data_IF_397653034795
#
_entry.id   IF_397653034795
#
_cell.length_a   1.000
_cell.length_b   1.000
_cell.length_c   1.000
_cell.angle_alpha   90.00
_cell.angle_beta   90.00
_cell.angle_gamma   90.00
#
_symmetry.space_group_name_H-M   'P 1'
#
loop_
_entity.id
_entity.type
_entity.pdbx_description
1 polymer ?
#
# COMPACT_ATOMS: atom_id res chain seq x y z
N UNK A 1 -24.06 16.48 -1.43
CA UNK A 1 -25.02 15.64 -0.20
C UNK A 1 -23.96 15.62 0.82
N UNK A 2 -25.16 15.44 2.32
CA UNK A 2 -24.53 15.47 3.52
C UNK A 2 -24.18 13.44 3.67
N UNK A 3 -22.84 13.13 3.73
CA UNK A 3 -22.55 12.00 4.04
C UNK A 3 -22.82 11.26 5.38
N UNK A 4 -22.29 11.98 6.31
CA UNK A 4 -22.66 12.38 7.40
C UNK A 4 -23.74 13.14 8.10
N UNK A 5 -24.13 13.26 9.17
CA UNK A 5 -24.85 14.86 9.72
C UNK A 5 -24.30 15.35 10.20
N UNK A 6 -23.14 15.64 10.44
CA UNK A 6 -22.04 16.23 11.91
C UNK A 6 -20.79 16.86 10.47
N UNK A 7 -20.90 16.17 9.30
CA UNK A 7 -19.49 16.68 8.59
C UNK A 7 -19.86 17.52 7.45
N UNK A 8 -19.14 18.08 6.92
CA UNK A 8 -19.49 18.56 5.66
C UNK A 8 -19.96 18.01 4.16
N UNK A 9 -20.71 18.35 3.15
CA UNK A 9 -21.23 17.97 2.20
C UNK A 9 -19.69 17.25 1.22
N UNK A 10 -20.23 16.21 0.75
CA UNK A 10 -19.76 15.51 0.23
C UNK A 10 -20.15 15.62 -1.67
N UNK A 11 -19.34 16.35 -2.49
CA UNK A 11 -19.82 16.52 -4.10
C UNK A 11 -19.68 15.04 -4.48
N UNK A 12 -20.84 14.48 -5.02
CA UNK A 12 -20.67 13.19 -6.15
C UNK A 12 -20.92 13.65 -7.79
N UNK A 13 -20.30 13.22 -8.19
CA UNK A 13 -20.28 13.77 -9.54
C UNK A 13 -19.89 12.40 -10.72
N UNK A 14 -20.69 12.76 -11.28
CA UNK A 14 -20.63 11.70 -13.08
C UNK A 14 -19.99 12.91 -14.10
N UNK A 15 -18.88 13.00 -14.75
CA UNK A 15 -18.78 14.13 -15.77
C UNK A 15 -19.26 13.35 -16.80
N UNK A 16 -19.86 14.49 -17.14
CA UNK A 16 -20.47 14.74 -18.75
C UNK A 16 -21.67 14.53 -18.65
N UNK A 17 -22.58 13.74 -17.47
CA UNK A 17 -23.99 13.52 -17.08
C UNK A 17 -24.77 14.71 -17.52
N UNK A 18 -24.76 15.57 -16.73
CA UNK A 18 -25.23 17.30 -16.76
C UNK A 18 -24.69 17.37 -18.59
N UNK A 19 -24.33 17.71 -18.69
CA UNK A 19 -23.16 18.35 -19.95
C UNK A 19 -24.17 17.71 -21.19
N UNK A 20 -24.39 16.31 -21.41
CA UNK A 20 -24.75 15.67 -22.00
C UNK A 20 -26.07 15.05 -21.75
N UNK A 21 -27.14 15.63 -20.38
CA UNK A 21 -28.53 15.40 -20.10
C UNK A 21 -28.82 13.78 -20.10
N UNK A 22 -27.28 12.75 -20.23
CA UNK A 22 -27.14 11.66 -19.56
C UNK A 22 -28.38 11.30 -18.21
N UNK A 23 -28.22 12.15 -17.48
CA UNK A 23 -29.35 12.04 -16.64
C UNK A 23 -31.10 11.76 -16.55
N UNK A 24 -31.09 12.19 -17.75
CA UNK A 24 -32.48 11.87 -18.07
C UNK A 24 -32.89 10.52 -18.54
N UNK A 25 -31.73 9.83 -19.00
CA UNK A 25 -31.89 8.25 -19.17
C UNK A 25 -31.45 7.39 -18.71
N UNK A 26 -30.56 7.80 -17.49
CA UNK A 26 -29.72 6.90 -16.68
C UNK A 26 -29.98 6.71 -15.42
N UNK A 27 -31.58 7.55 -14.49
CA UNK A 27 -31.32 7.39 -13.43
C UNK A 27 -30.53 8.51 -12.58
N UNK A 28 -29.78 9.10 -12.88
CA UNK A 28 -28.53 9.91 -12.19
C UNK A 28 -28.41 10.03 -10.87
N UNK A 29 -30.02 10.68 -10.03
CA UNK A 29 -30.48 10.49 -8.75
C UNK A 29 -29.79 9.23 -7.62
N UNK A 30 -30.54 7.71 -8.41
CA UNK A 30 -30.69 6.82 -8.06
C UNK A 30 -28.87 6.28 -8.13
N UNK A 31 -27.99 6.53 -9.37
CA UNK A 31 -26.93 6.30 -8.58
C UNK A 31 -25.92 7.18 -8.13
N UNK A 32 -26.36 8.59 -7.57
CA UNK A 32 -25.94 9.06 -6.82
C UNK A 32 -26.64 8.39 -5.45
N UNK A 33 -27.56 8.21 -5.20
CA UNK A 33 -27.91 7.86 -4.20
C UNK A 33 -27.24 6.57 -3.50
N UNK A 34 -27.18 5.38 -4.31
CA UNK A 34 -26.32 4.26 -4.33
C UNK A 34 -24.66 4.32 -3.53
N UNK A 35 -24.30 5.51 -5.01
CA UNK A 35 -23.15 6.03 -4.18
C UNK A 35 -22.51 6.63 -2.81
N UNK A 36 -23.53 7.45 -2.11
CA UNK A 36 -23.79 7.71 -0.59
C UNK A 36 -24.20 6.57 -0.06
N UNK A 37 -24.85 5.64 -0.50
CA UNK A 37 -24.89 4.21 0.92
C UNK A 37 -23.75 3.89 0.76
N UNK A 38 -23.09 3.77 -0.49
CA UNK A 38 -21.69 2.52 -0.20
C UNK A 38 -20.44 3.84 0.13
N UNK A 39 -20.58 4.66 0.01
CA UNK A 39 -19.49 5.34 0.44
C UNK A 39 -19.58 5.35 2.44
N UNK A 40 -20.51 5.52 2.19
CA UNK A 40 -21.16 5.95 4.27
C UNK A 40 -20.99 4.30 4.97
N UNK A 41 -21.48 2.95 4.67
CA UNK A 41 -20.97 1.56 4.44
C UNK A 41 -19.64 1.97 4.89
N UNK A 42 -18.93 2.29 3.76
CA UNK A 42 -17.18 1.84 3.68
C UNK A 42 -16.43 2.77 4.71
N UNK A 43 -16.96 4.39 4.71
CA UNK A 43 -16.31 4.91 5.63
C UNK A 43 -16.78 4.61 7.26
N UNK A 44 -17.26 4.17 7.46
CA UNK A 44 -18.44 3.60 8.78
C UNK A 44 -17.01 2.54 9.74
N UNK A 45 -17.48 1.54 8.03
CA UNK A 45 -16.89 0.08 8.47
C UNK A 45 -15.14 0.82 8.79
N UNK A 46 -14.14 1.63 8.09
CA UNK A 46 -13.15 1.51 7.83
C UNK A 46 -12.94 2.35 9.60
N UNK A 47 -13.30 3.43 9.85
CA UNK A 47 -13.22 4.29 11.06
C UNK A 47 -13.40 3.32 12.17
N UNK A 48 -14.21 2.22 12.17
CA UNK A 48 -14.60 1.41 13.47
C UNK A 48 -12.95 0.49 13.36
N UNK A 49 -13.14 -0.59 12.22
CA UNK A 49 -12.09 -1.05 12.45
C UNK A 49 -10.56 -0.04 12.53
N UNK A 50 -10.14 0.76 11.82
CA UNK A 50 -9.13 1.88 11.46
C UNK A 50 -9.25 2.94 12.71
N UNK A 51 -9.75 2.92 13.71
CA UNK A 51 -9.63 4.44 14.05
C UNK A 51 -9.23 5.55 13.83
N UNK A 52 -7.42 5.29 13.64
CA UNK A 52 -6.56 6.03 13.57
C UNK A 52 -6.65 7.06 12.00
N UNK A 53 -7.40 6.25 11.24
CA UNK A 53 -8.33 6.72 9.89
C UNK A 53 -9.47 7.75 10.25
N UNK A 54 -9.75 7.84 11.35
CA UNK A 54 -11.15 8.84 11.91
C UNK A 54 -10.91 10.50 11.71
N UNK A 55 -10.84 11.40 11.34
CA UNK A 55 -12.28 11.10 10.50
C UNK A 55 -11.89 11.34 9.00
N UNK A 56 -12.38 10.43 8.26
CA UNK A 56 -12.07 10.36 6.89
C UNK A 56 -12.46 11.57 5.82
N UNK A 57 -11.33 12.73 5.33
CA UNK A 57 -12.18 13.68 4.79
C UNK A 57 -12.31 13.62 3.48
N UNK A 58 -13.18 12.85 2.86
CA UNK A 58 -13.74 12.68 1.90
C UNK A 58 -14.55 14.20 1.17
N UNK A 59 -14.27 14.90 0.60
CA UNK A 59 -15.11 15.92 -0.37
C UNK A 59 -15.70 15.70 -1.49
N UNK A 60 -15.17 14.79 -1.95
CA UNK A 60 -15.52 14.51 -3.36
C UNK A 60 -15.37 13.21 -3.93
N UNK A 61 -16.64 12.98 -4.71
CA UNK A 61 -16.48 11.31 -5.56
C UNK A 61 -17.12 11.25 -6.66
N UNK A 62 -15.92 11.00 -7.77
CA UNK A 62 -15.82 11.21 -8.93
C UNK A 62 -16.17 9.77 -9.74
N UNK A 63 -17.40 9.17 -10.72
CA UNK A 63 -17.38 8.27 -11.45
C UNK A 63 -16.74 8.82 -12.91
N UNK A 64 -15.60 8.27 -13.24
CA UNK A 64 -15.09 8.85 -14.39
C UNK A 64 -15.10 7.94 -15.37
N UNK A 65 -15.33 8.04 -16.52
CA UNK A 65 -15.79 7.58 -17.61
C UNK A 65 -14.80 6.89 -18.47
N UNK A 66 -13.65 8.51 -18.42
CA UNK A 66 -12.65 8.08 -19.41
C UNK A 66 -11.40 7.87 -18.19
N UNK A 67 -10.18 7.83 -19.45
CA UNK A 67 -9.08 7.92 -18.95
C UNK A 67 -7.84 8.83 -18.54
N UNK A 68 -7.34 9.60 -17.70
CA UNK A 68 -6.50 10.22 -18.07
C UNK A 68 -5.40 10.41 -16.52
N UNK A 69 -4.10 10.67 -16.38
CA UNK A 69 -3.19 10.84 -15.13
C UNK A 69 -3.57 10.84 -13.95
N UNK A 70 -4.77 10.84 -13.54
CA UNK A 70 -5.65 11.03 -12.47
C UNK A 70 -5.75 8.92 -12.17
N UNK A 71 -6.81 8.38 -13.46
CA UNK A 71 -6.97 7.54 -13.70
C UNK A 71 -6.77 6.52 -14.94
N UNK A 72 -5.35 6.10 -14.89
CA UNK A 72 -4.81 5.42 -16.24
C UNK A 72 -6.53 3.94 -16.70
N UNK A 73 -5.69 3.67 -17.61
CA UNK A 73 -6.43 2.25 -17.93
C UNK A 73 -5.81 1.22 -17.53
N UNK A 74 -6.57 -0.02 -16.42
CA UNK A 74 -6.27 -1.08 -15.69
C UNK A 74 -6.11 -0.61 -14.38
N UNK A 75 -6.49 0.59 -13.99
CA UNK A 75 -6.71 1.23 -12.65
C UNK A 75 -7.83 0.91 -12.01
N UNK A 76 -8.86 0.92 -11.24
CA UNK A 76 -10.01 0.43 -10.94
C UNK A 76 -10.35 2.09 -9.83
N UNK A 77 -9.35 2.44 -8.79
CA UNK A 77 -9.95 3.78 -8.25
C UNK A 77 -8.26 4.47 -8.30
N UNK A 78 -8.71 5.36 -7.71
CA UNK A 78 -7.58 6.37 -7.17
C UNK A 78 -8.19 7.49 -6.38
N UNK A 79 -7.27 7.57 -5.20
CA UNK A 79 -7.37 8.96 -4.25
C UNK A 79 -6.47 9.98 -4.38
N UNK A 80 -6.81 10.95 -4.92
CA UNK A 80 -6.17 12.37 -4.50
C UNK A 80 -7.02 13.34 -4.01
N UNK A 81 -5.70 13.37 -2.49
CA UNK A 81 -6.12 14.44 -1.62
C UNK A 81 -7.12 13.94 -0.78
N UNK A 82 -8.69 14.78 -0.96
CA UNK A 82 -10.14 14.65 -0.74
C UNK A 82 -10.98 13.83 -1.53
N UNK A 83 -10.57 13.72 -3.03
CA UNK A 83 -11.08 13.20 -4.09
C UNK A 83 -10.55 11.69 -4.26
N UNK A 84 -12.23 10.60 -4.45
CA UNK A 84 -12.18 9.30 -5.28
C UNK A 84 -12.80 9.16 -6.04
N UNK A 85 -11.45 9.04 -7.33
CA UNK A 85 -12.50 8.57 -8.55
C UNK A 85 -12.05 7.33 -8.49
N UNK A 86 -13.48 6.58 -9.61
CA UNK A 86 -13.55 5.30 -10.03
C UNK A 86 -14.22 5.03 -10.86
N UNK A 87 -13.32 4.47 -12.22
CA UNK A 87 -14.04 3.79 -13.06
C UNK A 87 -15.79 3.23 -13.01
N UNK A 88 -16.65 3.66 -14.00
CA UNK A 88 -18.04 2.83 -13.62
C UNK A 88 -17.88 0.96 -13.45
N UNK A 89 -16.62 0.16 -14.02
CA UNK A 89 -16.55 -1.17 -14.16
C UNK A 89 -16.52 -1.29 -12.61
N UNK A 90 -15.74 -0.58 -11.93
CA UNK A 90 -15.03 -0.52 -10.67
C UNK A 90 -16.44 -0.66 -9.33
N UNK A 91 -16.85 -0.33 -9.75
CA UNK A 91 -18.53 -0.05 -8.56
C UNK A 91 -18.63 -1.24 -8.82
N UNK A 92 -18.85 -2.44 -10.24
CA UNK A 92 -19.50 -3.49 -10.41
C UNK A 92 -18.45 -4.69 -9.84
N UNK A 93 -17.29 -4.33 -10.19
CA UNK A 93 -16.19 -5.22 -9.87
C UNK A 93 -16.18 -5.22 -8.34
N UNK A 94 -16.00 -3.98 -7.50
CA UNK A 94 -15.81 -3.91 -6.09
C UNK A 94 -17.29 -4.47 -5.16
N UNK A 95 -18.33 -4.31 -5.80
CA UNK A 95 -19.74 -4.14 -4.80
C UNK A 95 -19.38 -6.13 -5.18
N UNK A 96 -19.69 -6.60 -6.18
CA UNK A 96 -19.79 -8.17 -6.25
C UNK A 96 -18.58 -8.55 -5.87
N UNK A 97 -17.08 -8.03 -6.55
CA UNK A 97 -15.99 -9.45 -5.91
C UNK A 97 -15.19 -9.30 -4.88
N UNK A 98 -14.67 -7.41 -4.93
CA UNK A 98 -14.34 -7.23 -3.75
C UNK A 98 -14.56 -6.49 -2.53
N UNK A 99 -16.19 -7.29 -2.74
CA UNK A 99 -16.74 -6.54 -0.97
C UNK A 99 -16.45 -5.31 -0.79
N UNK A 100 -16.15 -4.30 -1.64
CA UNK A 100 -16.52 -2.76 -1.32
C UNK A 100 -15.01 -2.68 -0.81
N UNK A 101 -13.60 -3.75 -0.83
CA UNK A 101 -12.51 -3.05 -0.48
C UNK A 101 -11.53 -2.21 -1.23
N UNK A 102 -12.02 -2.26 -2.60
CA UNK A 102 -11.34 -1.36 -3.17
C UNK A 102 -11.48 0.29 -2.77
N UNK A 103 -13.09 0.12 -2.76
CA UNK A 103 -13.43 2.01 -1.98
C UNK A 103 -12.59 2.23 -0.54
N UNK A 104 -12.83 0.71 0.16
CA UNK A 104 -11.90 0.94 1.69
C UNK A 104 -11.06 1.48 1.35
N UNK A 105 -9.84 0.46 0.74
CA UNK A 105 -8.45 1.27 0.08
C UNK A 105 -8.28 2.73 -0.05
N UNK A 106 -9.12 3.33 -1.18
CA UNK A 106 -9.19 4.21 -1.89
C UNK A 106 -9.50 5.53 -0.32
N UNK A 107 -10.11 4.99 0.35
CA UNK A 107 -10.83 5.85 1.56
C UNK A 107 -9.85 6.07 2.51
N UNK A 108 -8.82 5.00 3.02
CA UNK A 108 -7.76 5.15 3.75
C UNK A 108 -6.36 6.15 3.54
N UNK A 109 -6.51 5.82 1.66
CA UNK A 109 -5.34 7.09 1.70
C UNK A 109 -5.89 8.68 1.45
N UNK A 110 -7.14 8.94 1.72
CA UNK A 110 -7.14 10.24 2.37
C UNK A 110 -6.64 10.66 3.10
N UNK A 111 -6.24 9.91 4.46
CA UNK A 111 -6.18 10.14 5.59
C UNK A 111 -4.54 9.94 5.59
N UNK A 112 -3.82 9.71 4.98
CA UNK A 112 -2.35 9.46 5.12
C UNK A 112 -1.62 10.65 5.03
N UNK A 113 -0.35 10.58 5.90
CA UNK A 113 0.10 11.71 6.33
C UNK A 113 1.22 12.26 5.87
N UNK A 114 1.25 11.70 4.35
CA UNK A 114 2.31 11.82 3.67
C UNK A 114 2.24 11.35 2.71
N UNK A 115 3.31 11.74 1.35
CA UNK A 115 2.89 10.87 0.17
C UNK A 115 4.28 9.70 0.02
N UNK A 116 4.02 8.87 -0.80
CA UNK A 116 5.21 7.26 -0.40
C UNK A 116 4.45 6.26 -0.26
N UNK A 117 5.26 5.97 -1.39
CA UNK A 117 5.06 4.28 -0.93
C UNK A 117 4.52 3.10 0.01
N UNK A 118 4.84 3.59 1.13
CA UNK A 118 4.17 2.71 2.63
C UNK A 118 2.59 3.22 2.77
N UNK A 119 1.90 4.30 1.94
CA UNK A 119 1.03 4.25 1.81
C UNK A 119 0.02 3.18 1.16
N UNK A 120 0.02 2.47 0.68
CA UNK A 120 -0.05 0.84 -0.23
C UNK A 120 -0.28 0.05 0.91
N UNK A 121 0.79 0.01 1.17
CA UNK A 121 1.38 -0.86 2.48
C UNK A 121 0.44 -0.74 3.10
N UNK A 122 -0.27 0.40 3.54
CA UNK A 122 -1.04 0.11 5.16
C UNK A 122 -2.22 0.39 4.64
N UNK A 123 -3.10 0.66 3.34
CA UNK A 123 -4.09 0.42 2.52
C UNK A 123 -4.26 -1.19 2.52
N UNK A 124 -3.43 -2.14 1.50
CA UNK A 124 -3.39 -3.43 1.41
C UNK A 124 -3.65 -4.00 2.74
N UNK A 125 -2.57 -3.54 3.74
CA UNK A 125 -3.12 -3.76 5.47
C UNK A 125 -4.49 -4.21 5.45
N UNK A 126 -5.33 -3.02 5.55
CA UNK A 126 -6.78 -3.31 5.91
C UNK A 126 -7.70 -4.13 4.79
N UNK A 127 -7.35 -4.59 3.66
CA UNK A 127 -7.63 -5.34 2.55
C UNK A 127 -7.76 -7.03 3.12
N UNK A 128 -6.29 -6.90 3.52
CA UNK A 128 -6.07 -8.34 3.80
C UNK A 128 -6.54 -9.24 5.47
N UNK A 129 -6.83 -7.61 5.97
CA UNK A 129 -7.34 -8.22 7.71
C UNK A 129 -8.96 -8.43 6.97
N UNK A 130 -9.55 -7.94 6.41
CA UNK A 130 -10.81 -7.81 5.71
C UNK A 130 -11.34 -9.47 4.80
N UNK A 131 -10.07 -9.98 4.04
CA UNK A 131 -10.44 -10.77 3.38
C UNK A 131 -8.54 -11.40 2.62
N UNK A 132 -8.49 -12.30 3.03
CA UNK A 132 -7.14 -13.01 3.19
C UNK A 132 -6.64 -13.46 1.20
N UNK A 133 -7.61 -13.25 0.73
CA UNK A 133 -7.62 -13.45 -0.66
C UNK A 133 -6.72 -12.05 -1.43
N UNK A 134 -6.67 -11.39 -0.75
CA UNK A 134 -6.01 -10.10 -0.98
C UNK A 134 -4.45 -10.58 -1.14
N UNK A 135 -4.16 -11.48 0.15
CA UNK A 135 -2.57 -11.71 0.00
C UNK A 135 -1.98 -11.99 -1.34
N UNK A 136 -2.60 -12.76 -2.24
CA UNK A 136 -2.53 -13.27 -3.30
C UNK A 136 -2.32 -12.37 -3.88
N UNK A 137 -3.34 -11.66 -4.18
CA UNK A 137 -3.04 -10.06 -5.54
C UNK A 137 -2.33 -9.18 -5.10
N UNK A 138 -1.57 -8.98 -3.66
CA UNK A 138 -0.77 -8.40 -3.27
C UNK A 138 0.41 -8.57 -2.63
N UNK A 139 0.50 -9.66 -2.77
CA UNK A 139 2.04 -10.85 -2.34
C UNK A 139 3.27 -9.37 -1.53
N UNK A 140 3.58 -9.34 -2.81
CA UNK A 140 5.04 -8.46 -2.48
C UNK A 140 5.40 -7.79 -1.68
N UNK A 141 4.26 -7.20 -0.83
CA UNK A 141 3.92 -6.02 0.09
C UNK A 141 4.52 -7.18 1.67
N UNK A 142 4.00 -8.19 1.64
CA UNK A 142 4.27 -9.32 2.46
C UNK A 142 4.65 -10.87 3.03
N UNK A 143 5.01 -10.85 1.23
CA UNK A 143 5.40 -12.34 1.30
C UNK A 143 6.58 -12.97 2.34
N UNK A 144 7.77 -11.89 2.82
CA UNK A 144 8.99 -12.67 3.13
C UNK A 144 8.28 -12.39 4.51
N UNK A 145 8.15 -11.68 5.34
CA UNK A 145 7.30 -11.84 6.52
C UNK A 145 6.75 -13.38 7.05
N UNK A 146 5.67 -12.85 5.62
CA UNK A 146 4.74 -14.39 5.94
C UNK A 146 6.24 -15.70 5.63
N UNK A 147 6.45 -15.75 4.50
CA UNK A 147 7.62 -17.05 4.80
C UNK A 147 8.18 -17.38 5.42
N UNK A 148 8.68 -16.31 6.05
CA UNK A 148 9.80 -16.69 7.47
C UNK A 148 8.95 -16.79 8.49
N UNK A 149 7.86 -15.91 9.08
CA UNK A 149 7.29 -16.33 10.32
C UNK A 149 6.11 -17.57 10.49
N UNK A 150 5.37 -17.98 9.09
CA UNK A 150 4.12 -18.13 8.95
C UNK A 150 3.83 -19.17 8.38
N UNK A 151 4.01 -19.32 7.60
CA UNK A 151 4.11 -20.12 5.81
C UNK A 151 5.45 -20.07 4.75
N UNK A 152 5.80 -21.11 5.54
CA UNK A 152 7.50 -21.16 4.81
C UNK A 152 7.28 -21.46 3.32
N UNK A 153 6.18 -22.30 2.90
CA UNK A 153 5.78 -22.80 1.37
C UNK A 153 5.03 -21.83 0.84
N UNK A 154 4.61 -20.30 1.10
CA UNK A 154 3.91 -19.56 0.40
C UNK A 154 4.23 -19.34 -0.99
N UNK A 155 5.58 -19.18 -1.21
CA UNK A 155 6.36 -19.33 -2.65
C UNK A 155 5.81 -20.09 -3.27
N UNK A 156 5.59 -21.56 -3.21
CA UNK A 156 4.65 -22.64 -3.95
C UNK A 156 3.52 -22.39 -4.06
N UNK A 157 3.10 -21.75 -2.86
CA UNK A 157 1.30 -21.67 -2.99
C UNK A 157 0.99 -20.09 -4.12
N UNK A 158 1.95 -19.00 -4.09
CA UNK A 158 2.10 -18.38 -5.00
C UNK A 158 1.74 -18.59 -6.58
N UNK A 159 3.21 -19.67 -6.35
CA UNK A 159 3.29 -19.72 -7.74
C UNK A 159 1.77 -21.05 -8.51
N UNK A 160 1.03 -21.83 -7.48
CA UNK A 160 0.30 -22.60 -7.74
C UNK A 160 -0.71 -21.70 -8.35
N UNK A 161 -1.28 -20.49 -7.48
CA UNK A 161 -2.35 -19.41 -7.81
C UNK A 161 -1.83 -18.50 -9.19
N UNK A 162 -0.95 -17.96 -9.24
CA UNK A 162 -0.08 -17.43 -10.54
C UNK A 162 -0.30 -17.97 -11.53
N UNK A 163 -0.09 -19.90 -11.26
CA UNK A 163 0.05 -20.54 -12.83
C UNK A 163 -1.72 -20.75 -12.89
N UNK A 164 -2.43 -20.19 -12.80
CA UNK A 164 -3.99 -20.40 -12.69
C UNK A 164 -4.62 -20.19 -14.48
N UNK A 165 -4.64 -20.93 -15.03
CA UNK A 165 -5.21 -20.22 -16.82
C UNK A 165 -6.22 -19.10 -16.23
N UNK A 166 -6.21 -17.59 -16.93
CA UNK A 166 -6.96 -17.11 -17.50
C UNK A 166 -8.30 -16.59 -19.07
N UNK A 167 -9.03 -16.24 -18.99
CA UNK A 167 -9.77 -16.09 -20.10
C UNK A 167 -9.38 -14.59 -20.86
N UNK A 168 -8.22 -14.46 -22.04
CA UNK A 168 -7.99 -13.19 -22.37
C UNK A 168 -8.27 -12.65 -23.40
N UNK A 169 -9.57 -13.35 -23.95
CA UNK A 169 -10.57 -12.77 -24.10
C UNK A 169 -11.71 -11.52 -23.27
N UNK A 170 -11.82 -11.89 -22.09
CA UNK A 170 -12.37 -11.36 -21.87
C UNK A 170 -11.92 -10.12 -21.44
N UNK A 171 -12.48 -8.50 -21.13
CA UNK A 171 -12.50 -7.63 -20.19
C UNK A 171 -12.11 -6.84 -19.43
N UNK A 172 -12.08 -8.74 -18.33
CA UNK A 172 -12.08 -8.54 -16.82
C UNK A 172 -10.34 -8.24 -16.70
N UNK A 173 -9.76 -7.60 -15.45
CA UNK A 173 -8.25 -7.64 -15.31
C UNK A 173 -8.18 -9.14 -14.55
N UNK A 174 -7.47 -9.70 -14.74
CA UNK A 174 -6.50 -10.79 -14.48
C UNK A 174 -6.54 -11.14 -13.20
N UNK A 175 -6.18 -9.63 -12.52
CA UNK A 175 -6.57 -9.98 -10.79
C UNK A 175 -8.14 -10.56 -10.51
N UNK A 176 -9.11 -10.16 -11.00
CA UNK A 176 -10.40 -10.26 -11.12
C UNK A 176 -10.92 -11.58 -11.28
N UNK A 177 -10.16 -12.40 -12.34
CA UNK A 177 -10.59 -13.37 -12.56
C UNK A 177 -9.73 -14.50 -11.65
N UNK A 178 -8.51 -14.24 -11.32
CA UNK A 178 -7.71 -14.89 -10.14
C UNK A 178 -8.51 -14.85 -8.72
N UNK A 179 -9.30 -13.87 -8.29
CA UNK A 179 -9.89 -13.61 -7.63
C UNK A 179 -11.39 -14.65 -7.17
N UNK A 180 -12.21 -14.66 -8.77
CA UNK A 180 -13.26 -15.10 -8.74
C UNK A 180 -13.30 -16.68 -8.32
N UNK A 181 -11.64 -17.38 -9.04
CA UNK A 181 -11.46 -19.23 -9.04
C UNK A 181 -11.34 -19.39 -7.50
N UNK A 182 -11.85 -20.70 -7.56
CA UNK A 182 -11.90 -21.20 -6.02
C UNK A 182 -10.81 -21.70 -5.55
N UNK A 183 -10.43 -21.18 -4.12
CA UNK A 183 -9.25 -21.21 -3.18
C UNK A 183 -9.73 -22.38 -2.89
N UNK A 184 -8.20 -23.26 -2.66
CA UNK A 184 -7.93 -24.56 -1.31
C UNK A 184 -8.44 -23.63 -0.18
N UNK A 185 -9.47 -24.22 0.44
CA UNK A 185 -10.18 -24.17 1.33
C UNK A 185 -9.57 -24.24 2.80
N UNK A 186 -8.43 -25.04 2.59
CA UNK A 186 -7.88 -25.51 3.44
C UNK A 186 -6.42 -24.72 4.25
N UNK A 187 -6.00 -24.28 2.54
CA UNK A 187 -4.50 -23.40 2.55
C UNK A 187 -5.43 -21.97 3.26
N UNK A 188 -6.52 -21.72 2.50
CA UNK A 188 -7.42 -20.23 3.28
C UNK A 188 -7.57 -20.37 4.56
N UNK A 189 -7.84 -21.39 4.92
CA UNK A 189 -7.96 -21.48 6.49
C UNK A 189 -6.76 -21.44 7.29
N UNK A 190 -5.80 -21.94 7.12
CA UNK A 190 -4.92 -21.63 8.03
C UNK A 190 -3.60 -20.28 7.39
N UNK A 191 -4.10 -19.62 6.57
CA UNK A 191 -3.71 -18.05 6.15
C UNK A 191 -4.06 -17.48 7.46
N UNK A 192 -5.84 -17.77 7.02
CA UNK A 192 -6.96 -16.75 7.92
C UNK A 192 -6.63 -17.07 9.31
N UNK A 193 -6.40 -18.46 9.85
CA UNK A 193 -5.85 -18.59 11.16
C UNK A 193 -4.52 -18.26 11.78
N UNK A 194 -3.01 -17.53 10.95
CA UNK A 194 -2.15 -16.62 11.19
C UNK A 194 -2.54 -15.65 10.84
N UNK A 195 -3.51 -14.90 10.56
CA UNK A 195 -3.31 -13.65 10.26
C UNK A 195 -3.94 -12.83 11.69
N UNK A 196 -4.52 -13.76 12.75
CA UNK A 196 -4.60 -13.17 13.76
C UNK A 196 -3.37 -12.65 14.46
N UNK A 197 -1.93 -13.57 14.03
CA UNK A 197 -0.54 -13.38 14.51
C UNK A 197 0.10 -12.04 13.55
N UNK A 198 -0.76 -12.15 12.30
CA UNK A 198 0.42 -10.77 11.70
C UNK A 198 -0.68 -9.21 12.13
N UNK A 199 -1.59 -9.31 12.74
CA UNK A 199 -2.46 -8.17 12.71
C UNK A 199 -1.46 -7.00 13.59
N UNK A 200 -1.40 -7.65 14.65
CA UNK A 200 -0.33 -6.54 15.58
C UNK A 200 1.05 -6.20 14.44
N UNK A 201 1.81 -6.68 13.45
CA UNK A 201 2.83 -6.45 12.73
C UNK A 201 2.06 -5.12 12.03
N UNK A 202 0.86 -5.52 11.24
CA UNK A 202 0.21 -4.55 10.30
C UNK A 202 0.10 -2.72 11.32
N UNK A 203 -0.26 -2.83 12.57
CA UNK A 203 -1.12 -2.41 13.07
C UNK A 203 0.66 -1.32 13.66
N UNK A 204 1.37 -1.98 13.94
CA UNK A 204 2.93 -1.31 13.96
C UNK A 204 3.69 -0.65 12.86
N UNK A 205 3.52 -1.55 11.64
CA UNK A 205 3.35 -0.69 10.52
C UNK A 205 3.05 0.42 10.52
N UNK A 206 1.83 0.63 10.90
CA UNK A 206 0.52 2.23 10.52
C UNK A 206 1.03 2.51 10.97
N UNK A 207 1.38 2.67 13.08
CA UNK A 207 1.62 3.46 13.41
C UNK A 207 3.12 3.80 13.60
N UNK A 208 3.88 2.93 12.80
CA UNK A 208 5.46 3.68 12.65
C UNK A 208 5.22 4.66 11.44
N UNK A 209 4.77 4.21 10.21
CA UNK A 209 4.06 5.31 9.42
C UNK A 209 3.59 6.68 10.14
N UNK A 210 2.67 6.43 11.13
CA UNK A 210 1.95 7.75 11.02
C UNK A 210 2.63 8.72 12.06
N UNK A 211 3.77 8.01 13.12
CA UNK A 211 4.38 8.62 13.51
C UNK A 211 5.83 9.12 12.83
N UNK A 212 5.84 8.80 11.56
CA UNK A 212 7.45 9.15 11.26
C UNK A 212 6.92 9.54 10.12
N UNK A 213 6.17 10.19 8.93
CA UNK A 213 5.52 9.94 7.80
C UNK A 213 6.76 10.26 6.66
N UNK A 214 7.42 11.26 7.28
CA UNK A 214 8.44 11.83 6.38
C UNK A 214 10.18 10.10 6.53
N UNK A 215 10.28 9.74 7.39
CA UNK A 215 11.13 9.16 7.51
C UNK A 215 11.03 7.84 6.51
N UNK A 216 9.53 7.43 6.90
CA UNK A 216 9.68 6.36 6.66
C UNK A 216 9.27 6.16 4.75
N UNK A 217 8.30 7.37 4.67
CA UNK A 217 8.13 7.58 2.75
C UNK A 217 10.11 7.98 2.34
N UNK A 218 10.84 8.41 3.00
CA UNK A 218 12.12 7.83 2.54
C UNK A 218 13.17 6.77 2.43
N UNK A 219 12.79 6.34 3.66
CA UNK A 219 13.78 5.16 3.61
C UNK A 219 12.92 4.01 2.53
N UNK A 220 11.40 3.71 2.59
CA UNK A 220 11.27 2.96 1.64
C UNK A 220 11.57 3.23 0.13
N UNK A 221 11.61 4.95 -0.15
CA UNK A 221 12.32 5.17 -1.34
C UNK A 221 13.38 4.84 -1.75
N UNK A 222 14.67 5.31 -0.59
CA UNK A 222 16.11 4.81 -0.98
C UNK A 222 16.03 3.10 -1.06
N UNK A 223 15.27 2.73 -0.30
CA UNK A 223 15.62 1.15 -0.23
C UNK A 223 14.94 0.37 -1.55
N UNK A 224 13.89 1.19 -1.93
CA UNK A 224 13.09 0.37 -2.96
C UNK A 224 12.01 -0.43 -2.40
N UNK A 225 12.43 -0.85 -1.23
CA UNK A 225 11.66 -2.11 -0.19
C UNK A 225 10.41 -1.62 -0.08
N UNK A 226 9.38 -1.90 -0.87
CA UNK A 226 7.42 -1.95 -0.32
C UNK A 226 7.19 -2.09 0.87
N UNK A 227 7.75 -3.28 1.06
CA UNK A 227 7.34 -3.64 2.48
C UNK A 227 8.04 -3.44 3.77
N UNK A 228 8.91 -2.56 3.45
CA UNK A 228 9.88 -2.40 4.72
C UNK A 228 9.13 -1.94 5.96
N UNK A 229 7.99 -1.47 6.15
CA UNK A 229 7.45 -0.92 7.45
C UNK A 229 6.87 -2.39 8.23
N UNK A 230 6.23 -3.38 7.14
CA UNK A 230 5.91 -4.69 7.65
C UNK A 230 7.39 -5.59 8.02
N UNK A 231 8.15 -5.28 7.27
CA UNK A 231 9.57 -6.06 7.90
C UNK A 231 10.04 -5.59 9.13
N UNK A 232 9.91 -4.16 9.09
CA UNK A 232 10.10 -3.68 10.65
C UNK A 232 9.34 -3.98 11.64
N UNK A 233 7.93 -4.12 11.36
CA UNK A 233 6.84 -4.29 12.51
C UNK A 233 7.65 -6.08 12.79
N UNK A 234 7.75 -7.07 12.18
CA UNK A 234 8.18 -7.99 12.29
C UNK A 234 9.01 -8.39 13.17
N UNK A 235 10.49 -7.92 12.75
CA UNK A 235 11.85 -8.05 13.98
C UNK A 235 11.59 -7.33 14.87
N UNK A 236 10.46 -6.31 15.23
CA UNK A 236 10.44 -5.64 16.74
C UNK A 236 9.65 -6.59 17.57
N UNK A 237 8.28 -6.99 16.71
CA UNK A 237 7.51 -8.02 17.73
C UNK A 237 7.71 -9.44 17.79
N UNK A 238 8.41 -9.96 16.64
CA UNK A 238 8.21 -11.73 16.50
C UNK A 238 9.69 -12.03 17.54
N UNK A 239 10.32 -12.71 18.04
CA UNK A 239 11.10 -13.58 17.75
C UNK A 239 11.79 -14.41 16.34
N UNK A 240 12.91 -13.88 15.74
CA UNK A 240 13.62 -14.52 15.08
C UNK A 240 13.93 -15.71 14.90
N UNK A 241 13.61 -16.22 13.81
CA UNK A 241 14.40 -18.04 13.52
C UNK A 241 15.51 -18.05 13.64
N UNK A 242 15.84 -19.24 14.09
CA UNK A 242 17.45 -19.29 14.27
C UNK A 242 18.45 -19.31 13.35
N UNK A 243 19.33 -18.99 13.38
CA UNK A 243 20.58 -19.26 12.53
C UNK A 243 21.34 -20.09 12.25
N UNK A 244 21.79 -21.32 11.46
CA UNK A 244 22.74 -22.16 11.59
C UNK A 244 23.50 -22.06 10.92
N UNK A 245 24.47 -20.77 11.24
CA UNK A 245 25.73 -20.41 9.43
C UNK A 245 26.61 -20.06 10.78
N UNK A 246 28.18 -20.15 10.24
CA UNK A 246 29.56 -19.80 11.10
C UNK A 246 29.20 -18.30 10.82
N UNK A 247 29.62 -17.97 12.30
CA UNK A 247 29.71 -16.02 12.38
C UNK A 247 30.07 -14.98 11.37
N UNK A 248 31.14 -15.72 10.21
CA UNK A 248 31.77 -15.31 9.18
C UNK A 248 30.99 -14.57 8.25
N UNK A 249 30.33 -15.73 8.23
CA UNK A 249 28.95 -16.07 7.11
C UNK A 249 27.84 -14.87 7.29
N UNK A 250 27.60 -14.99 8.10
CA UNK A 250 26.53 -14.20 8.98
C UNK A 250 26.99 -12.56 8.75
N UNK A 251 28.43 -12.27 9.35
CA UNK A 251 28.85 -11.10 9.46
C UNK A 251 29.08 -10.36 8.12
N UNK A 252 29.29 -11.03 6.92
CA UNK A 252 29.78 -10.97 5.45
C UNK A 252 28.07 -10.69 4.75
N UNK A 253 27.43 -11.34 5.55
CA UNK A 253 25.96 -11.13 4.81
C UNK A 253 25.66 -9.87 5.23
N UNK A 254 25.91 -9.50 6.03
CA UNK A 254 25.06 -8.62 6.63
C UNK A 254 25.84 -6.73 5.69
N UNK A 255 27.44 -7.16 6.06
CA UNK A 255 28.05 -6.11 4.84
C UNK A 255 27.10 -5.85 3.85
N UNK A 256 26.81 -7.09 3.01
CA UNK A 256 26.14 -6.99 2.08
C UNK A 256 24.80 -6.69 1.96
N UNK A 257 24.46 -6.63 2.89
CA UNK A 257 22.49 -5.72 3.38
C UNK A 257 23.12 -4.60 3.59
N UNK A 258 23.96 -3.95 4.59
CA UNK A 258 24.46 -2.50 4.93
C UNK A 258 24.71 -1.60 3.47
N UNK A 259 25.59 -2.30 2.87
CA UNK A 259 26.20 -1.99 1.53
C UNK A 259 25.18 -1.46 0.50
N UNK A 260 24.19 -2.40 0.59
CA UNK A 260 22.85 -2.37 -0.65
C UNK A 260 22.21 -1.22 0.31
N UNK A 261 21.69 -1.16 1.31
CA UNK A 261 20.40 -0.59 2.01
C UNK A 261 21.16 0.69 2.04
N UNK A 262 21.72 1.38 2.40
CA UNK A 262 22.38 2.37 2.31
C UNK A 262 22.90 3.37 1.26
N UNK A 263 22.38 2.95 0.00
CA UNK A 263 22.61 3.47 -1.12
C UNK A 263 21.48 4.41 -1.37
N UNK A 264 21.69 5.83 -2.17
CA UNK A 264 20.91 6.67 -2.26
C UNK A 264 20.64 7.01 -3.57
N UNK A 265 21.42 6.41 -4.54
CA UNK A 265 20.76 6.65 -5.91
C UNK A 265 19.43 5.90 -6.12
N UNK A 266 18.77 5.51 -5.31
CA UNK A 266 17.18 5.42 -6.19
C UNK A 266 16.66 6.92 -5.43
N UNK A 267 16.89 7.14 -4.22
CA UNK A 267 16.35 8.99 -4.29
C UNK A 267 17.17 9.80 -4.92
N UNK A 268 18.03 9.78 -5.48
CA UNK A 268 18.59 11.09 -6.04
C UNK A 268 18.96 10.65 -7.69
N UNK A 269 18.57 9.69 -8.08
CA UNK A 269 18.70 9.48 -9.39
C UNK A 269 17.11 9.21 -9.78
N UNK A 270 16.20 8.94 -9.46
CA UNK A 270 14.40 8.75 -9.58
C UNK A 270 14.73 7.44 -10.04
N UNK A 271 15.32 6.41 -10.02
CA UNK A 271 15.13 5.37 -10.34
C UNK A 271 14.96 4.04 -9.31
N UNK A 272 14.11 2.89 -9.26
CA UNK A 272 13.31 2.08 -8.20
C UNK A 272 14.39 0.38 -8.69
N UNK A 273 15.80 0.74 -7.19
CA UNK A 273 16.12 -0.85 -6.75
C UNK A 273 15.73 -1.27 -5.98
N UNK A 274 14.92 -2.18 -6.09
CA UNK A 274 14.56 -3.24 -4.71
C UNK A 274 15.87 -3.89 -4.14
N UNK A 275 16.45 -2.98 -2.94
CA UNK A 275 17.85 -3.42 -2.63
C UNK A 275 17.86 -4.52 -1.85
N UNK A 276 16.73 -5.03 -1.04
CA UNK A 276 16.65 -6.22 -0.65
C UNK A 276 16.48 -7.13 -1.28
N UNK A 277 15.88 -7.16 -2.77
CA UNK A 277 16.09 -8.44 -3.83
C UNK A 277 17.77 -8.47 -4.17
N UNK A 278 18.14 -7.23 -4.24
CA UNK A 278 19.42 -6.76 -5.70
C UNK A 278 20.74 -7.44 -4.21
N UNK A 279 20.37 -7.51 -2.33
CA UNK A 279 21.12 -8.36 -1.77
C UNK A 279 21.28 -9.63 -1.88
N UNK A 280 19.68 -10.38 -1.85
CA UNK A 280 19.40 -11.60 -1.82
C UNK A 280 20.35 -12.25 -3.24
N UNK A 281 20.53 -11.44 -4.26
CA UNK A 281 20.62 -11.81 -5.48
C UNK A 281 22.45 -11.94 -5.61
N UNK A 282 23.19 -11.03 -4.62
CA UNK A 282 24.26 -10.89 -4.09
C UNK A 282 24.82 -12.12 -3.27
N UNK A 283 24.38 -11.83 -2.13
CA UNK A 283 24.32 -13.71 -1.72
C UNK A 283 24.21 -14.86 -1.87
N UNK A 284 23.05 -14.80 -3.19
CA UNK A 284 22.60 -16.34 -4.05
C UNK A 284 24.27 -16.26 -4.81
N UNK A 285 24.71 -15.66 -5.28
CA UNK A 285 25.58 -15.48 -6.69
C UNK A 285 27.16 -16.00 -5.63
N UNK A 286 27.56 -14.88 -4.89
CA UNK A 286 29.02 -14.41 -4.29
C UNK A 286 29.52 -15.56 -3.22
N UNK A 287 28.28 -16.03 -2.22
CA UNK A 287 28.39 -16.45 -0.98
C UNK A 287 28.01 -18.14 -1.23
N UNK A 288 28.51 -18.60 0.06
CA UNK A 288 27.57 -20.27 0.04
C UNK A 288 26.34 -20.66 0.31
N UNK A 289 25.70 -19.25 0.71
CA UNK A 289 24.30 -19.38 1.31
C UNK A 289 23.21 -19.35 -0.28
N UNK A 290 23.20 -20.50 -0.38
CA UNK A 290 22.26 -20.44 -1.85
C UNK A 290 20.59 -20.80 -1.24
N UNK A 291 20.01 -21.21 -0.09
CA UNK A 291 18.67 -21.26 0.43
C UNK A 291 18.59 -19.78 0.29
N UNK A 292 16.62 -19.67 -0.35
CA UNK A 292 16.15 -18.53 -0.09
C UNK A 292 15.68 -18.53 1.43
N UNK A 293 15.16 -19.28 2.29
CA UNK A 293 14.71 -18.84 3.42
C UNK A 293 16.00 -18.79 4.36
N UNK A 294 16.97 -19.03 4.08
CA UNK A 294 18.39 -18.45 4.87
C UNK A 294 18.80 -17.28 4.71
N UNK A 295 18.62 -17.29 3.20
CA UNK A 295 19.04 -15.79 2.69
C UNK A 295 17.83 -14.94 3.92
N UNK A 296 16.69 -14.90 3.48
CA UNK A 296 15.15 -13.96 3.90
C UNK A 296 15.86 -13.81 5.97
N UNK A 297 16.30 -15.46 6.27
CA UNK A 297 16.38 -14.90 7.89
C UNK A 297 17.74 -14.19 7.92
N UNK A 298 18.71 -14.45 7.35
CA UNK A 298 19.54 -13.42 7.34
C UNK A 298 19.25 -12.03 7.46
N UNK A 299 18.50 -10.90 6.56
CA UNK A 299 17.99 -10.30 6.16
C UNK A 299 16.87 -9.52 7.64
N UNK A 300 16.66 -10.57 8.20
CA UNK A 300 15.38 -10.15 9.53
C UNK A 300 16.66 -9.65 10.52
N UNK A 301 17.74 -10.76 10.50
CA UNK A 301 18.36 -10.76 11.88
C UNK A 301 19.43 -9.17 11.15
N UNK A 302 19.81 -8.70 9.89
CA UNK A 302 20.15 -7.68 9.54
C UNK A 302 19.10 -6.56 10.12
N UNK A 303 18.09 -6.52 9.58
CA UNK A 303 17.08 -5.76 10.33
C UNK A 303 17.14 -4.86 11.97
N UNK A 304 17.07 -6.17 12.47
CA UNK A 304 16.58 -6.62 13.47
C UNK A 304 17.98 -5.60 14.49
N UNK A 305 19.08 -6.59 14.31
CA UNK A 305 20.74 -5.47 14.27
C UNK A 305 20.80 -4.25 14.11
N UNK A 306 20.24 -3.41 13.12
CA UNK A 306 19.89 -1.84 12.17
C UNK A 306 18.81 -0.77 12.56
N UNK A 307 18.06 -1.34 13.31
CA UNK A 307 16.72 -1.28 13.36
C UNK A 307 15.86 -0.96 14.69
N UNK A 308 16.70 -1.55 15.25
CA UNK A 308 15.88 -2.36 16.80
C UNK A 308 17.08 -1.69 17.70
N UNK A 309 16.75 -0.45 18.79
CA UNK A 309 17.54 -0.04 19.30
C UNK A 309 17.25 -1.33 20.65
N UNK A 310 18.15 -0.81 22.02
CA UNK A 310 18.28 -1.51 23.13
C UNK A 310 16.81 -1.25 24.11
N UNK A 311 17.06 -0.65 23.48
CA UNK A 311 14.74 -0.03 24.21
C UNK A 311 13.93 -1.10 23.94
N UNK A 312 14.22 -2.06 22.51
CA UNK A 312 13.59 -2.23 22.35
C UNK A 312 12.55 -1.75 20.73
N UNK A 313 12.87 -0.50 20.46
CA UNK A 313 12.17 -0.01 19.97
C UNK A 313 12.52 0.04 18.48
N UNK A 314 11.89 0.47 17.71
CA UNK A 314 12.39 0.73 16.05
C UNK A 314 12.81 1.97 16.09
N UNK A 315 14.03 2.37 15.32
CA UNK A 315 14.91 3.40 15.29
C UNK A 315 15.45 3.59 13.97
N UNK A 316 14.30 4.74 13.30
CA UNK A 316 14.64 5.27 12.02
C UNK A 316 15.54 6.57 11.88
N UNK A 317 16.94 5.81 11.67
CA UNK A 317 17.64 6.43 11.59
C UNK A 317 18.35 7.47 9.94
N UNK A 318 18.39 8.46 10.10
CA UNK A 318 18.62 8.97 8.34
C UNK A 318 19.86 9.09 8.59
N UNK A 319 20.88 8.42 7.84
CA UNK A 319 22.24 8.75 7.31
C UNK A 319 22.83 9.82 6.93
N UNK A 320 22.02 10.19 5.34
CA UNK A 320 22.33 11.44 4.35
C UNK A 320 21.11 12.57 5.03
N UNK A 321 21.32 12.96 6.02
CA UNK A 321 20.38 14.54 5.68
C UNK A 321 20.35 15.29 4.73
N UNK A 322 21.54 15.81 3.67
CA UNK A 322 21.35 16.52 2.30
C UNK A 322 20.43 15.73 1.78
N UNK A 323 20.73 14.54 1.51
CA UNK A 323 19.70 13.33 0.58
C UNK A 323 18.25 13.45 1.00
N UNK A 324 17.54 13.54 1.98
CA UNK A 324 16.61 13.38 2.93
C UNK A 324 15.62 14.76 2.80
N UNK A 325 16.55 15.67 3.02
CA UNK A 325 15.97 17.00 2.77
C UNK A 325 15.62 16.79 1.38
N UNK A 326 16.55 17.10 -0.03
CA UNK A 326 16.60 17.48 -1.30
C UNK A 326 15.10 16.58 -1.96
N UNK A 327 14.84 15.03 -1.08
CA UNK A 327 13.89 14.21 -0.88
C UNK A 327 12.69 15.13 -0.96
N UNK A 328 12.31 15.48 0.40
CA UNK A 328 11.25 16.34 0.87
C UNK A 328 11.04 17.18 0.24
N UNK A 329 11.68 17.87 -0.66
CA UNK A 329 12.09 19.16 -1.56
C UNK A 329 11.22 18.54 -2.62
N UNK A 330 11.55 17.72 -3.70
CA UNK A 330 11.23 16.92 -4.53
C UNK A 330 9.96 16.76 -4.41
N UNK A 331 9.55 15.69 -3.46
CA UNK A 331 8.05 15.92 -3.12
C UNK A 331 7.13 16.51 -3.10
N UNK A 332 7.60 17.86 -2.70
CA UNK A 332 6.61 19.35 -2.67
C UNK A 332 6.63 19.61 -3.51
N UNK A 333 7.59 19.61 -4.24
CA UNK A 333 7.86 20.20 -6.09
C UNK A 333 6.64 19.10 -6.37
N UNK A 334 6.72 17.94 -6.70
CA UNK A 334 5.90 17.46 -7.20
C UNK A 334 4.53 17.59 -7.20
N UNK A 335 4.00 17.90 -5.21
CA UNK A 335 2.85 18.24 -5.10
C UNK A 335 2.44 19.68 -5.76
N UNK A 336 2.93 20.61 -5.85
CA UNK A 336 2.99 21.80 -6.12
C UNK A 336 2.69 21.81 -7.82
N UNK A 337 3.66 20.71 -8.80
CA UNK A 337 3.02 20.62 -9.81
C UNK A 337 1.82 19.76 -10.16
N UNK A 338 1.44 19.25 -9.57
CA UNK A 338 -0.25 18.49 -9.34
C UNK A 338 -1.02 19.91 -9.47
N UNK A 339 -1.24 21.16 -8.34
CA UNK A 339 -2.26 21.71 -8.54
C UNK A 339 -2.17 22.22 -9.84
N UNK A 340 -1.14 22.40 -10.68
CA UNK A 340 -1.31 23.21 -11.97
C UNK A 340 -2.22 21.71 -12.95
N UNK A 341 -2.16 20.67 -12.72
CA UNK A 341 -3.17 19.80 -13.23
C UNK A 341 -4.16 19.99 -13.75
N UNK A 342 -4.50 20.51 -15.61
CA UNK A 342 -5.91 20.74 -15.53
C UNK A 342 -7.24 20.06 -15.45
N UNK A 343 -6.75 18.77 -14.69
CA UNK A 343 -8.18 17.66 -14.65
C UNK A 343 -8.37 17.28 -13.38
N UNK A 344 -7.93 18.13 -12.28
CA UNK A 344 -8.01 18.85 -11.09
C UNK A 344 -9.29 19.29 -11.51
N UNK A 345 -10.44 19.00 -10.18
CA UNK A 345 -11.40 19.86 -9.85
C UNK A 345 -10.65 21.09 -8.92
N UNK A 346 -11.55 21.91 -8.73
CA UNK A 346 -11.30 22.67 -7.48
C UNK A 346 -11.44 22.43 -6.54
N UNK A 347 -11.73 21.56 -5.60
CA UNK A 347 -11.84 20.86 -4.52
C UNK A 347 -10.30 19.69 -4.54
N UNK A 348 -10.09 19.01 -5.93
CA UNK A 348 -9.09 18.30 -5.61
C UNK A 348 -7.56 19.62 -5.43
N UNK A 349 -7.77 20.58 -5.73
CA UNK A 349 -6.96 21.92 -6.26
C UNK A 349 -6.70 22.47 -4.67
N UNK A 350 -7.57 22.59 -4.18
CA UNK A 350 -7.72 23.25 -2.60
C UNK A 350 -7.36 21.95 -1.44
N UNK A 351 -7.33 20.52 -2.29
CA UNK A 351 -7.48 19.58 -1.23
C UNK A 351 -5.52 19.51 -1.16
N UNK A 352 -5.37 19.36 -2.46
CA UNK A 352 -3.67 19.68 -2.85
C UNK A 352 -2.90 21.13 -1.81
N UNK A 353 -3.56 22.06 -2.20
CA UNK A 353 -2.64 23.22 -1.54
C UNK A 353 -2.77 23.14 0.29
N UNK A 354 -3.93 22.50 0.66
CA UNK A 354 -4.02 22.52 2.13
C UNK A 354 -3.02 21.01 2.36
N UNK A 355 -2.87 20.23 1.47
CA UNK A 355 -1.42 19.54 2.13
C UNK A 355 -0.83 19.79 1.86
N UNK A 356 -0.29 20.56 1.21
CA UNK A 356 1.13 21.25 0.46
C UNK A 356 2.01 22.25 1.39
N UNK A 357 0.98 23.23 1.91
CA UNK A 357 1.09 23.74 3.42
C UNK A 357 0.70 22.92 4.73
N UNK A 358 0.32 21.74 4.77
CA UNK A 358 1.23 21.00 6.02
C UNK A 358 2.19 20.31 6.30
N UNK A 359 2.48 19.81 4.65
CA UNK A 359 3.92 19.18 4.87
C UNK A 359 5.27 20.12 4.27
N UNK A 360 4.80 21.30 4.18
CA UNK A 360 5.66 22.50 4.25
C UNK A 360 6.24 22.84 5.82
N UNK A 361 5.01 23.00 6.58
CA UNK A 361 5.51 23.70 8.33
C UNK A 361 6.30 22.67 8.66
N UNK A 362 6.57 21.70 7.95
CA UNK A 362 7.51 20.69 8.64
C UNK A 362 8.58 20.24 7.89
#
# INVERSE_FOLDING_TARGET
>A
MKLFPDRDPVLFQIPGFETFECGKCHAAEELVTKSVGRLRKVITQLETDWPQAKPVPLKQYIIQPYTDKLLQKGQLAHATYDTIRVFPSTILIDEKVYQLNTHRHEALHLNQPFVGHVNELEAYSVNILDDHHFLFLEYPYFADVISVFFEPELDTLLADWLGRDINDRLEVPREVQWYLMPFDEDRLNRLKSSSQKWKPLLHEASRLYREHPYKTAYLTAQTGVRSLLFDLAAVSLLSLPQLDLPQEQIEKAFAVFEQQMTRDDNTRLGYVIDRKQESMMTLKYTSPIKDPNTRRTLYFHYLKQKFIGEDGKVKLTITDQKDFEAFLKRKRETISKMIDYPALTEIERRGAEDFLKKVSKN
#
